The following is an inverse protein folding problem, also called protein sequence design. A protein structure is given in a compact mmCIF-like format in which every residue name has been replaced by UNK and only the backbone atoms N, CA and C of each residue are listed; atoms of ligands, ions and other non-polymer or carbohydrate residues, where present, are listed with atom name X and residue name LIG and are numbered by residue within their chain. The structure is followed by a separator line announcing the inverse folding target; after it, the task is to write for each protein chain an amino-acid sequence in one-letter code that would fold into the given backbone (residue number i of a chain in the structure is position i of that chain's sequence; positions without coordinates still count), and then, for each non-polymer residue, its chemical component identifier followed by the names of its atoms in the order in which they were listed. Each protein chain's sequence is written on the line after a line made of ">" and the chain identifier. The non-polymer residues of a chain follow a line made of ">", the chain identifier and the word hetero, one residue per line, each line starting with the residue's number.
data_IF_603482875472
#
_entry.id   IF_603482875472
#
_cell.length_a   1.000
_cell.length_b   1.000
_cell.length_c   1.000
_cell.angle_alpha   90.00
_cell.angle_beta   90.00
_cell.angle_gamma   90.00
#
_symmetry.space_group_name_H-M   'P 1'
#
loop_
_entity.id
_entity.type
_entity.pdbx_description
1 polymer ?
#
# COMPACT_ATOMS: atom_id res chain seq x y z
N UNK A 1 -43.49 3.64 33.38
CA UNK A 1 -43.91 3.38 31.68
C UNK A 1 -43.55 4.60 30.80
N UNK A 2 -42.56 5.01 30.64
CA UNK A 2 -42.40 5.97 28.81
C UNK A 2 -43.15 5.32 27.75
N UNK A 3 -44.07 6.27 26.99
CA UNK A 3 -44.51 5.84 25.89
C UNK A 3 -43.47 6.22 25.32
N UNK A 4 -42.92 4.79 24.57
CA UNK A 4 -42.07 4.17 23.36
C UNK A 4 -42.77 3.79 22.43
N UNK A 5 -42.32 4.45 21.37
CA UNK A 5 -43.25 5.02 20.28
C UNK A 5 -41.91 3.74 19.30
N UNK A 6 -42.14 2.55 18.82
CA UNK A 6 -41.84 1.84 17.88
C UNK A 6 -42.18 2.11 16.36
N UNK A 7 -41.60 2.61 15.54
CA UNK A 7 -41.61 2.47 14.22
C UNK A 7 -41.23 1.31 13.24
N UNK A 8 -41.33 0.90 12.54
CA UNK A 8 -41.20 -0.25 11.95
C UNK A 8 -40.63 -0.05 10.66
N UNK A 9 -39.09 0.10 10.06
CA UNK A 9 -38.71 0.43 9.16
C UNK A 9 -38.44 -0.71 7.92
N UNK A 10 -38.62 -0.80 6.72
CA UNK A 10 -38.65 -1.81 5.86
C UNK A 10 -37.16 -1.77 5.02
N UNK A 11 -36.57 -0.38 5.47
CA UNK A 11 -35.28 -0.05 4.67
C UNK A 11 -34.04 0.02 5.78
N UNK A 12 -33.27 1.04 5.66
CA UNK A 12 -32.23 1.04 7.28
C UNK A 12 -32.87 1.93 8.22
N UNK A 13 -33.21 1.20 9.40
CA UNK A 13 -33.20 1.93 10.65
C UNK A 13 -32.45 3.38 10.73
N UNK A 14 -33.32 4.32 10.76
CA UNK A 14 -32.07 5.39 11.17
C UNK A 14 -33.15 6.39 11.88
N UNK A 15 -31.87 7.58 12.18
CA UNK A 15 -32.29 8.28 13.67
C UNK A 15 -31.71 10.06 12.74
N UNK A 16 -32.71 10.70 12.54
CA UNK A 16 -31.93 12.09 12.23
C UNK A 16 -32.07 13.36 13.65
N UNK A 17 -31.23 13.32 14.38
CA UNK A 17 -31.68 14.21 15.30
C UNK A 17 -31.25 15.73 15.30
N UNK A 18 -32.37 16.62 15.19
CA UNK A 18 -32.17 18.25 14.95
C UNK A 18 -31.22 18.98 15.50
N UNK A 19 -30.60 19.74 15.47
CA UNK A 19 -29.42 20.49 15.95
C UNK A 19 -30.04 21.73 17.04
N UNK A 20 -29.77 21.36 18.03
CA UNK A 20 -30.23 22.37 19.34
C UNK A 20 -29.95 23.65 18.70
N UNK A 21 -28.53 23.86 18.53
CA UNK A 21 -28.34 25.23 17.83
C UNK A 21 -28.44 25.81 16.87
N UNK A 22 -29.35 24.75 15.81
CA UNK A 22 -29.81 24.94 14.01
C UNK A 22 -28.61 25.13 13.35
N UNK A 23 -27.58 24.07 13.64
CA UNK A 23 -26.70 23.31 12.94
C UNK A 23 -27.18 22.42 11.89
N UNK A 24 -26.46 21.20 11.48
CA UNK A 24 -26.92 20.11 10.88
C UNK A 24 -26.91 19.49 12.02
N UNK A 25 -27.89 18.30 11.32
CA UNK A 25 -28.38 17.31 12.24
C UNK A 25 -27.66 16.20 12.50
N UNK A 26 -27.25 15.73 13.22
CA UNK A 26 -26.72 14.15 13.80
C UNK A 26 -27.90 12.97 12.86
N UNK A 27 -27.04 12.60 11.88
CA UNK A 27 -27.79 11.37 11.44
C UNK A 27 -26.83 9.41 11.78
N UNK A 28 -27.95 9.33 11.94
CA UNK A 28 -27.50 7.95 12.31
C UNK A 28 -27.97 6.58 11.54
N UNK A 29 -27.29 5.88 10.97
CA UNK A 29 -28.41 4.95 9.90
C UNK A 29 -27.70 3.64 10.64
N UNK A 30 -28.19 2.38 10.62
CA UNK A 30 -27.81 1.04 10.72
C UNK A 30 -28.17 0.35 9.37
N UNK A 31 -26.74 -0.34 8.62
CA UNK A 31 -26.93 -0.69 7.65
C UNK A 31 -27.27 -2.40 7.21
N UNK A 32 -26.19 -3.07 8.05
CA UNK A 32 -26.17 -3.97 8.12
C UNK A 32 -25.98 -5.15 9.60
N UNK A 33 -26.20 -6.12 9.61
CA UNK A 33 -26.14 -6.95 10.98
C UNK A 33 -24.91 -8.09 10.31
N UNK A 34 -24.31 -8.42 11.31
CA UNK A 34 -22.63 -9.53 11.03
C UNK A 34 -23.20 -10.21 11.83
N UNK A 35 -22.33 -11.79 11.23
CA UNK A 35 -22.48 -12.80 12.21
C UNK A 35 -22.06 -12.81 13.46
N UNK A 36 -22.62 -13.12 14.68
CA UNK A 36 -22.45 -13.30 16.24
C UNK A 36 -21.04 -13.42 16.34
N UNK A 37 -20.50 -12.01 16.83
CA UNK A 37 -19.07 -12.11 16.89
C UNK A 37 -17.86 -11.62 16.20
N UNK A 38 -18.94 -11.24 14.86
CA UNK A 38 -17.51 -10.85 13.72
C UNK A 38 -17.31 -9.41 14.17
N UNK A 39 -17.76 -8.77 15.02
CA UNK A 39 -17.35 -7.11 14.95
C UNK A 39 -16.34 -6.95 15.91
N UNK A 40 -16.17 -8.00 17.28
CA UNK A 40 -14.66 -7.81 18.11
C UNK A 40 -13.60 -8.71 17.22
N UNK A 41 -13.81 -9.42 16.34
CA UNK A 41 -12.66 -10.38 15.48
C UNK A 41 -12.29 -9.21 14.73
N UNK A 42 -12.77 -8.48 13.92
CA UNK A 42 -12.72 -7.42 12.83
C UNK A 42 -11.69 -6.42 13.76
N UNK A 43 -12.55 -6.05 14.76
CA UNK A 43 -11.89 -5.08 15.26
C UNK A 43 -10.18 -5.12 15.88
N UNK A 44 -9.89 -6.45 16.63
CA UNK A 44 -9.25 -6.88 16.70
C UNK A 44 -8.00 -7.00 15.86
N UNK A 45 -8.51 -7.54 14.72
CA UNK A 45 -7.46 -7.72 12.97
C UNK A 45 -7.63 -6.29 12.67
N UNK A 46 -8.25 -5.65 12.35
CA UNK A 46 -7.92 -3.75 12.30
C UNK A 46 -7.01 -3.05 12.98
N UNK A 47 -7.24 -3.45 14.72
CA UNK A 47 -6.32 -2.76 15.34
C UNK A 47 -5.22 -3.21 15.76
N UNK A 48 -4.73 -4.04 15.10
CA UNK A 48 -3.37 -4.72 15.12
C UNK A 48 -2.40 -4.51 13.52
N UNK A 49 -3.07 -4.05 12.66
CA UNK A 49 -2.80 -2.96 11.53
C UNK A 49 -2.29 -2.01 11.64
N UNK A 50 -3.76 -1.51 12.24
CA UNK A 50 -3.51 0.03 12.89
C UNK A 50 -2.52 0.67 13.61
N UNK A 51 -1.89 -0.42 15.02
CA UNK A 51 -0.66 -0.19 15.39
C UNK A 51 0.37 0.07 14.81
N UNK A 52 0.55 -0.71 13.90
CA UNK A 52 1.83 -0.70 12.75
C UNK A 52 1.90 -0.10 11.80
N UNK A 53 0.45 0.78 11.87
CA UNK A 53 0.58 1.85 10.59
C UNK A 53 1.60 3.03 10.85
N UNK A 54 2.55 3.56 9.56
CA UNK A 54 2.99 4.79 10.03
C UNK A 54 2.67 6.02 10.61
N UNK A 55 1.69 6.19 10.05
CA UNK A 55 0.80 7.46 10.76
C UNK A 55 -0.35 7.09 12.22
N UNK A 56 0.21 5.97 12.87
CA UNK A 56 -0.33 5.65 14.24
C UNK A 56 -0.32 6.64 15.07
N UNK A 57 -1.42 7.32 15.83
CA UNK A 57 -1.31 7.88 16.89
C UNK A 57 -2.10 7.52 17.72
N UNK A 58 -1.94 7.11 19.00
CA UNK A 58 -2.90 6.58 20.29
C UNK A 58 -2.54 8.08 21.24
N UNK A 59 -4.15 8.14 21.31
CA UNK A 59 -4.31 9.59 22.15
C UNK A 59 -5.71 9.45 22.04
N UNK A 60 -6.09 10.09 23.49
CA UNK A 60 -7.45 10.58 23.41
C UNK A 60 -8.33 9.26 24.11
N UNK A 61 -7.93 7.89 24.22
CA UNK A 61 -8.80 6.58 24.04
C UNK A 61 -9.24 6.40 22.87
N UNK A 62 -8.79 6.97 21.78
CA UNK A 62 -8.99 7.20 20.42
C UNK A 62 -7.86 6.67 19.07
N UNK A 63 -7.44 5.59 19.48
CA UNK A 63 -6.09 5.48 18.67
C UNK A 63 -6.76 5.43 17.04
N UNK A 64 -6.12 5.83 16.47
CA UNK A 64 -6.54 6.28 15.29
C UNK A 64 -4.99 6.39 14.66
N UNK A 65 -5.09 5.84 12.73
CA UNK A 65 -4.30 6.23 11.76
C UNK A 65 -4.76 7.06 10.35
N UNK A 66 -4.41 7.98 10.37
CA UNK A 66 -4.46 8.69 8.58
C UNK A 66 -4.32 7.64 7.97
N UNK A 67 -4.88 7.19 6.90
CA UNK A 67 -4.95 6.15 6.06
C UNK A 67 -4.75 6.91 4.36
N UNK A 68 -5.46 8.29 4.62
CA UNK A 68 -4.77 9.28 3.14
C UNK A 68 -5.12 10.84 3.68
N UNK A 69 -3.79 11.64 3.72
CA UNK A 69 -3.68 12.76 3.94
C UNK A 69 -4.66 13.33 2.96
N UNK A 70 -5.08 14.86 3.03
CA UNK A 70 -5.59 15.82 1.93
C UNK A 70 -4.41 15.94 0.81
N UNK A 71 -5.18 16.06 -0.38
CA UNK A 71 -4.07 16.43 -1.84
C UNK A 71 -4.77 17.97 -2.26
N UNK A 72 -3.29 18.49 -1.56
CA UNK A 72 -4.21 20.09 -1.91
C UNK A 72 -3.29 19.92 -3.18
N UNK A 73 -2.58 19.66 -3.93
CA UNK A 73 -2.37 19.82 -5.79
C UNK A 73 -3.13 19.30 -5.97
N UNK A 74 -4.06 18.71 -5.97
CA UNK A 74 -5.24 18.72 -6.97
C UNK A 74 -6.79 19.29 -6.56
N UNK A 75 -6.39 19.73 -5.51
CA UNK A 75 -7.88 20.77 -4.93
C UNK A 75 -8.92 19.49 -3.98
N UNK A 76 -7.92 18.55 -3.62
CA UNK A 76 -8.24 17.59 -3.17
C UNK A 76 -8.02 17.61 -0.77
N UNK A 77 -9.39 18.58 -0.51
CA UNK A 77 -9.62 18.76 0.96
C UNK A 77 -9.96 17.74 1.64
N UNK A 78 -10.34 16.66 1.11
CA UNK A 78 -10.64 14.93 2.01
C UNK A 78 -9.24 14.39 2.56
N UNK A 79 -9.81 14.10 3.87
CA UNK A 79 -9.01 12.63 4.55
C UNK A 79 -9.10 11.88 4.63
N UNK A 80 -8.83 10.98 4.60
CA UNK A 80 -9.43 9.28 5.26
C UNK A 80 -8.25 8.94 6.36
N UNK A 81 -9.52 8.66 7.89
CA UNK A 81 -8.74 7.79 8.93
C UNK A 81 -9.48 7.05 9.46
N UNK A 82 -8.47 5.80 9.57
CA UNK A 82 -8.89 4.71 11.01
C UNK A 82 -9.25 5.37 12.18
N UNK A 83 -10.19 4.50 12.82
CA UNK A 83 -10.47 5.17 14.26
C UNK A 83 -11.02 3.85 15.15
N UNK A 84 -10.58 3.31 16.24
CA UNK A 84 -11.05 2.47 17.44
C UNK A 84 -11.30 3.16 18.27
N UNK A 85 -12.32 2.76 19.20
CA UNK A 85 -13.40 3.15 20.43
C UNK A 85 -13.19 2.24 21.37
N UNK A 86 -12.04 1.63 21.98
CA UNK A 86 -11.92 0.30 23.14
C UNK A 86 -13.25 0.40 24.08
N UNK A 87 -13.21 -0.48 25.21
CA UNK A 87 -14.16 -0.56 25.85
C UNK A 87 -14.20 0.65 27.08
N UNK A 88 -13.75 1.61 26.91
CA UNK A 88 -14.05 2.49 28.03
C UNK A 88 -14.33 3.59 27.15
N UNK A 89 -14.85 3.32 26.18
CA UNK A 89 -14.87 4.75 25.20
C UNK A 89 -14.23 5.74 25.38
N UNK A 90 -14.68 6.49 24.93
CA UNK A 90 -13.35 8.30 24.26
C UNK A 90 -13.78 9.07 25.92
N UNK A 91 -13.14 10.01 25.56
CA UNK A 91 -14.30 11.56 26.47
C UNK A 91 -14.67 12.10 25.71
N UNK A 92 -16.03 12.93 25.57
CA UNK A 92 -16.52 13.94 25.12
C UNK A 92 -15.60 14.49 24.34
N UNK A 93 -16.06 15.02 23.11
CA UNK A 93 -14.97 16.37 22.47
C UNK A 93 -15.68 16.58 21.18
N UNK A 94 -15.35 17.44 20.59
CA UNK A 94 -15.75 18.13 19.69
C UNK A 94 -14.71 18.56 18.35
N UNK A 95 -14.77 18.84 17.18
CA UNK A 95 -14.47 18.69 16.05
C UNK A 95 -14.61 20.37 15.23
N UNK A 96 -13.97 21.21 14.25
CA UNK A 96 -14.22 22.17 14.05
C UNK A 96 -14.58 21.66 12.50
N UNK A 97 -14.16 20.86 11.88
CA UNK A 97 -15.17 20.21 10.53
C UNK A 97 -16.08 18.89 10.88
N UNK A 98 -17.13 19.16 9.31
CA UNK A 98 -17.68 17.83 9.33
C UNK A 98 -17.06 16.48 9.36
N UNK A 99 -18.06 15.71 9.91
CA UNK A 99 -17.20 13.96 9.76
C UNK A 99 -18.69 13.33 9.75
N UNK A 100 -18.34 12.59 9.09
CA UNK A 100 -18.66 11.02 8.09
C UNK A 100 -17.99 10.00 8.37
N UNK A 101 -18.80 8.83 8.77
CA UNK A 101 -18.27 7.40 9.10
C UNK A 101 -18.58 6.78 9.12
N UNK A 102 -18.30 5.50 8.67
CA UNK A 102 -18.65 3.77 8.95
C UNK A 102 -17.91 2.99 9.79
N UNK A 103 -18.53 2.43 10.64
CA UNK A 103 -18.42 1.87 11.28
C UNK A 103 -18.96 0.08 11.58
N UNK A 104 -17.99 -0.67 12.28
CA UNK A 104 -18.45 -1.84 12.76
C UNK A 104 -18.53 -1.94 14.67
N UNK A 105 -19.60 -1.95 14.94
CA UNK A 105 -19.61 -1.99 16.78
C UNK A 105 -19.15 -3.60 16.69
N UNK A 106 -18.69 -3.53 18.14
CA UNK A 106 -18.12 -4.93 18.99
C UNK A 106 -19.16 -5.34 18.90
N UNK A 107 -18.96 -6.74 19.91
CA UNK A 107 -20.16 -7.65 19.67
C UNK A 107 -21.38 -7.26 20.95
N UNK A 108 -20.68 -6.53 21.40
CA UNK A 108 -21.41 -5.51 22.84
C UNK A 108 -22.12 -4.64 22.38
N UNK A 109 -22.57 -3.93 21.46
CA UNK A 109 -22.70 -3.02 20.89
C UNK A 109 -22.34 -1.30 21.07
N UNK A 110 -22.57 -0.45 20.84
CA UNK A 110 -22.29 0.73 21.03
C UNK A 110 -23.52 2.11 21.53
N UNK A 111 -23.49 2.96 22.50
CA UNK A 111 -23.95 3.75 22.64
C UNK A 111 -23.55 4.98 22.19
N UNK A 112 -23.65 6.01 21.15
CA UNK A 112 -23.24 7.39 20.96
C UNK A 112 -24.32 8.24 20.87
N UNK A 113 -23.42 9.24 21.93
CA UNK A 113 -24.21 10.54 22.36
C UNK A 113 -23.63 11.52 22.15
N UNK A 114 -24.38 12.74 21.74
CA UNK A 114 -24.51 13.51 20.99
C UNK A 114 -24.73 14.77 21.87
N UNK A 115 -24.37 15.64 21.40
CA UNK A 115 -24.42 17.01 22.26
C UNK A 115 -24.45 18.27 20.99
N UNK A 116 -25.70 18.99 20.38
CA UNK A 116 -25.32 20.06 19.31
C UNK A 116 -25.39 21.05 19.86
N UNK A 117 -25.07 21.71 21.49
CA UNK A 117 -24.93 23.00 21.26
C UNK A 117 -23.82 23.42 21.14
N UNK A 118 -23.95 24.90 21.05
CA UNK A 118 -23.02 25.51 20.22
C UNK A 118 -22.01 25.93 21.82
N UNK A 119 -20.51 26.31 20.98
CA UNK A 119 -19.52 26.69 21.96
C UNK A 119 -20.20 28.76 22.66
N UNK A 120 -21.19 29.21 22.15
CA UNK A 120 -21.53 30.20 22.51
C UNK A 120 -22.58 30.17 23.58
N UNK A 121 -23.64 29.27 23.38
CA UNK A 121 -24.75 28.24 24.60
C UNK A 121 -23.94 28.06 25.56
N UNK A 122 -22.92 27.18 25.30
CA UNK A 122 -22.58 26.72 26.43
C UNK A 122 -21.56 27.62 27.42
N UNK A 123 -20.93 29.16 27.14
CA UNK A 123 -20.59 29.99 27.56
C UNK A 123 -21.26 30.67 28.35
N UNK A 124 -22.62 30.52 27.97
CA UNK A 124 -23.91 31.36 28.41
C UNK A 124 -24.65 30.65 29.92
N UNK A 125 -24.78 29.51 29.44
CA UNK A 125 -25.45 28.53 29.95
C UNK A 125 -24.82 26.99 29.82
N UNK A 126 -23.86 26.15 30.79
CA UNK A 126 -23.55 25.51 30.70
C UNK A 126 -24.27 24.06 30.62
N UNK A 127 -25.71 24.06 30.92
CA UNK A 127 -26.91 23.34 31.12
C UNK A 127 -27.67 23.37 29.74
N UNK A 128 -26.76 23.89 28.76
CA UNK A 128 -27.63 23.64 27.16
C UNK A 128 -26.89 22.59 26.79
N UNK A 129 -25.95 21.89 27.53
CA UNK A 129 -25.43 20.98 26.72
C UNK A 129 -26.26 19.60 27.58
N UNK A 130 -26.70 19.60 28.30
CA UNK A 130 -27.91 18.34 28.76
C UNK A 130 -29.05 18.83 28.47
N UNK A 131 -29.41 19.95 28.18
CA UNK A 131 -30.78 20.12 27.12
C UNK A 131 -30.60 19.28 25.77
N UNK A 132 -29.29 19.67 25.49
CA UNK A 132 -29.30 19.22 24.03
C UNK A 132 -28.85 17.93 23.61
N UNK A 133 -28.70 17.07 25.10
CA UNK A 133 -28.02 15.46 24.91
C UNK A 133 -28.76 14.83 24.22
N UNK A 134 -28.28 13.83 23.52
CA UNK A 134 -29.50 13.12 22.56
C UNK A 134 -28.19 11.54 22.58
N UNK A 135 -28.71 10.38 23.02
CA UNK A 135 -28.55 9.20 22.65
C UNK A 135 -28.55 8.41 21.74
N UNK A 136 -27.90 7.56 21.15
CA UNK A 136 -28.24 6.69 20.33
C UNK A 136 -27.71 5.16 20.22
N UNK A 137 -28.18 3.94 20.96
CA UNK A 137 -28.46 2.73 20.84
C UNK A 137 -28.15 2.19 19.53
N UNK A 138 -26.98 1.06 19.22
CA UNK A 138 -26.83 0.43 18.62
C UNK A 138 -26.48 -0.81 18.77
N UNK A 139 -27.23 -2.24 18.30
CA UNK A 139 -26.54 -3.24 18.64
C UNK A 139 -25.57 -3.60 18.13
N UNK A 140 -25.04 -5.21 19.05
CA UNK A 140 -23.52 -5.48 18.67
C UNK A 140 -23.15 -6.34 17.53
N UNK A 141 -22.52 -6.31 16.89
CA UNK A 141 -21.72 -6.73 15.74
C UNK A 141 -22.79 -6.09 14.30
N UNK A 142 -22.83 -5.01 14.14
CA UNK A 142 -23.66 -4.05 13.68
C UNK A 142 -22.61 -3.33 12.40
N UNK A 143 -22.69 -3.11 10.75
CA UNK A 143 -22.54 -1.65 9.63
C UNK A 143 -23.38 -0.57 10.42
N UNK A 144 -22.59 0.59 10.72
CA UNK A 144 -23.52 1.62 10.28
C UNK A 144 -23.03 2.75 9.94
N UNK A 145 -23.85 3.88 9.69
CA UNK A 145 -23.00 5.28 9.18
C UNK A 145 -23.40 6.25 9.87
N UNK A 146 -22.77 6.92 10.21
CA UNK A 146 -22.81 8.51 11.03
C UNK A 146 -22.20 9.94 10.33
N UNK A 147 -22.88 10.68 10.26
CA UNK A 147 -23.03 12.33 9.80
C UNK A 147 -23.43 13.29 10.86
N UNK A 148 -22.49 13.70 10.95
CA UNK A 148 -22.71 15.10 11.97
C UNK A 148 -22.10 16.57 11.87
N UNK A 149 -22.70 17.57 11.85
CA UNK A 149 -21.69 18.76 11.84
C UNK A 149 -20.54 19.19 12.71
N UNK A 150 -19.83 19.98 12.20
CA UNK A 150 -18.51 20.63 12.65
C UNK A 150 -19.09 21.33 13.93
N UNK A 151 -18.12 21.28 15.51
CA UNK A 151 -18.76 21.79 16.97
C UNK A 151 -19.93 21.02 17.18
N UNK A 152 -20.34 19.81 16.73
CA UNK A 152 -20.86 18.85 17.68
C UNK A 152 -20.22 18.12 18.75
N UNK A 153 -20.88 18.35 20.10
CA UNK A 153 -19.93 17.39 20.93
C UNK A 153 -20.50 16.01 20.74
N UNK A 154 -19.24 15.37 21.25
CA UNK A 154 -20.01 13.74 21.06
C UNK A 154 -19.22 12.74 21.85
N UNK A 155 -19.56 11.74 22.24
CA UNK A 155 -18.29 10.55 22.80
C UNK A 155 -19.11 9.10 22.44
N UNK A 156 -18.49 8.10 22.27
CA UNK A 156 -18.39 6.76 22.09
C UNK A 156 -18.56 5.62 23.00
N UNK A 157 -19.34 5.34 23.76
CA UNK A 157 -18.80 4.23 24.38
C UNK A 157 -19.63 2.71 24.45
N UNK A 158 -19.07 1.66 24.32
CA UNK A 158 -19.53 0.47 24.57
C UNK A 158 -20.98 0.35 25.70
N UNK A 159 -21.82 -0.77 24.66
CA UNK A 159 -23.48 -0.64 25.33
C UNK A 159 -23.43 -0.84 26.75
N UNK A 160 -22.30 -1.68 27.24
CA UNK A 160 -22.26 -2.42 28.51
C UNK A 160 -20.71 -1.50 29.18
N UNK A 161 -21.08 -0.72 30.07
CA UNK A 161 -20.16 -0.32 30.80
C UNK A 161 -19.31 -1.51 31.53
N UNK A 162 -17.86 -1.99 31.39
CA UNK A 162 -17.06 -2.66 32.04
C UNK A 162 -17.12 -4.36 31.65
N UNK A 163 -17.83 -4.14 30.46
CA UNK A 163 -17.58 -5.47 29.35
C UNK A 163 -16.58 -5.71 28.20
N UNK A 164 -16.01 -6.72 28.10
CA UNK A 164 -14.90 -6.46 27.39
C UNK A 164 -14.45 -6.61 26.03
N UNK A 165 -15.79 -5.66 25.43
CA UNK A 165 -16.50 -5.67 23.89
C UNK A 165 -16.04 -4.15 23.42
N UNK A 166 -15.39 -3.67 22.88
CA UNK A 166 -14.68 -3.00 22.17
C UNK A 166 -16.33 -1.89 21.32
N UNK A 167 -16.37 -0.44 21.46
CA UNK A 167 -17.63 -0.06 21.15
C UNK A 167 -17.73 -0.09 19.65
N UNK A 168 -16.58 0.26 18.45
CA UNK A 168 -16.64 0.52 17.23
C UNK A 168 -15.15 0.25 16.58
N UNK A 169 -15.01 -0.24 15.54
CA UNK A 169 -13.65 0.44 14.53
C UNK A 169 -14.16 1.25 13.74
N UNK A 170 -13.92 1.98 12.95
CA UNK A 170 -14.84 3.08 12.42
C UNK A 170 -13.41 3.51 11.20
N UNK A 171 -14.04 3.81 9.61
CA UNK A 171 -13.45 4.46 8.63
C UNK A 171 -13.88 6.25 9.00
N UNK A 172 -13.63 7.13 9.10
CA UNK A 172 -13.98 8.61 8.98
C UNK A 172 -13.47 9.13 7.78
N UNK A 173 -14.46 9.44 6.74
CA UNK A 173 -13.90 10.39 5.71
C UNK A 173 -14.27 12.35 6.45
N UNK A 174 -13.10 12.86 6.18
CA UNK A 174 -12.85 14.10 7.24
C UNK A 174 -13.49 15.02 5.38
N UNK A 175 -14.34 15.52 4.89
CA UNK A 175 -14.83 15.80 3.72
C UNK A 175 -13.87 17.11 3.26
N UNK A 176 -13.36 18.00 4.59
CA UNK A 176 -12.97 19.09 4.53
C UNK A 176 -11.59 19.05 5.71
N UNK A 177 -10.93 19.12 5.41
CA UNK A 177 -9.84 18.58 6.83
C UNK A 177 -9.67 19.82 7.34
N UNK A 178 -9.19 21.12 6.15
CA UNK A 178 -8.99 22.56 6.61
C UNK A 178 -10.54 23.44 6.65
N UNK A 179 -11.59 22.70 7.26
CA UNK A 179 -12.73 23.08 7.02
C UNK A 179 -13.11 23.53 8.52
N UNK A 180 -14.02 24.33 9.18
CA UNK A 180 -14.01 24.92 10.52
C UNK A 180 -13.19 26.08 10.91
N UNK A 181 -13.30 26.36 12.36
CA UNK A 181 -12.84 27.37 12.72
C UNK A 181 -11.69 26.64 13.60
N UNK A 182 -10.18 26.73 12.32
CA UNK A 182 -9.23 26.07 12.88
C UNK A 182 -8.31 27.08 13.35
N UNK A 183 -7.01 26.73 14.31
CA UNK A 183 -6.29 27.51 15.20
C UNK A 183 -4.71 27.54 13.59
N UNK A 184 -4.50 28.73 13.47
CA UNK A 184 -3.14 28.80 12.70
C UNK A 184 -2.40 27.60 12.65
N UNK A 185 -1.93 27.15 14.09
CA UNK A 185 -0.98 25.95 14.28
C UNK A 185 -1.83 24.75 13.65
N UNK A 186 -3.12 24.50 13.92
CA UNK A 186 -4.07 23.42 13.03
C UNK A 186 -4.12 23.44 12.02
N UNK A 187 -4.30 24.88 11.21
CA UNK A 187 -4.37 24.97 9.92
C UNK A 187 -2.73 24.29 9.32
N UNK A 188 -1.72 24.77 9.95
CA UNK A 188 -0.37 24.60 9.41
C UNK A 188 0.25 23.09 9.43
N UNK A 189 -0.52 22.04 10.70
CA UNK A 189 -0.84 20.82 10.55
C UNK A 189 -1.37 20.12 9.48
N UNK A 190 -2.61 20.50 9.31
CA UNK A 190 -3.61 20.32 7.92
C UNK A 190 -2.65 20.36 6.81
N UNK A 191 -2.11 21.51 6.19
CA UNK A 191 -1.70 21.87 5.30
C UNK A 191 -0.42 20.77 5.00
N UNK A 192 0.43 20.30 6.39
CA UNK A 192 1.51 19.67 5.81
C UNK A 192 1.43 17.80 5.84
N UNK A 193 -0.38 17.94 6.24
CA UNK A 193 -0.79 16.45 6.19
C UNK A 193 -0.16 15.49 7.40
N UNK A 194 -0.07 16.06 8.44
CA UNK A 194 0.73 15.67 9.80
C UNK A 194 -0.71 15.89 10.59
N UNK A 195 -1.55 16.49 10.71
CA UNK A 195 -2.99 16.55 11.23
C UNK A 195 -3.16 14.76 11.86
N UNK A 196 -3.85 15.10 12.60
CA UNK A 196 -3.78 13.85 13.58
C UNK A 196 -5.84 14.20 14.15
N UNK A 197 -6.43 13.13 14.47
CA UNK A 197 -7.94 13.08 14.94
C UNK A 197 -7.70 13.81 16.15
N UNK A 198 -6.42 13.69 17.23
CA UNK A 198 -6.43 14.18 18.62
C UNK A 198 -6.04 15.62 18.40
N UNK A 199 -5.10 15.87 17.50
CA UNK A 199 -4.80 17.51 17.51
C UNK A 199 -6.03 18.32 16.56
N UNK A 200 -6.93 17.79 16.41
CA UNK A 200 -8.18 18.48 15.71
C UNK A 200 -9.57 18.47 16.89
N UNK A 201 -8.88 17.88 17.75
CA UNK A 201 -9.76 17.25 19.09
C UNK A 201 -10.17 18.62 19.92
N UNK A 202 -11.08 19.38 20.34
CA UNK A 202 -11.53 20.07 21.59
C UNK A 202 -12.18 19.46 22.37
N UNK A 203 -11.76 19.16 23.61
CA UNK A 203 -12.35 18.54 24.92
C UNK A 203 -13.43 19.36 25.80
N UNK A 204 -13.82 18.51 26.05
CA UNK A 204 -15.62 19.49 27.05
C UNK A 204 -14.94 20.74 27.88
N UNK A 205 -15.35 21.84 28.08
CA UNK A 205 -14.96 22.85 29.24
C UNK A 205 -15.48 22.10 30.45
N UNK A 206 -14.70 22.85 31.23
CA UNK A 206 -14.65 22.19 32.61
C UNK A 206 -15.99 22.23 33.30
N UNK A 207 -16.67 23.59 33.35
CA UNK A 207 -18.02 23.94 33.84
C UNK A 207 -19.10 22.87 33.25
N UNK A 208 -19.01 22.00 32.24
CA UNK A 208 -19.98 21.15 31.88
C UNK A 208 -19.25 19.38 31.92
N UNK A 209 -17.74 19.38 32.15
CA UNK A 209 -17.51 18.43 32.40
C UNK A 209 -17.92 18.03 34.01
N UNK A 210 -17.82 19.11 34.76
CA UNK A 210 -18.63 19.11 36.35
C UNK A 210 -20.16 18.76 36.22
N UNK A 211 -20.75 19.38 35.45
CA UNK A 211 -22.64 18.99 35.45
C UNK A 211 -22.49 17.58 35.22
N UNK A 212 -21.58 16.74 33.97
CA UNK A 212 -21.63 15.23 33.47
C UNK A 212 -21.09 14.84 35.01
N UNK A 213 -20.68 15.07 35.81
CA UNK A 213 -19.76 14.45 37.17
C UNK A 213 -21.25 14.53 38.35
N UNK A 214 -21.89 15.91 38.62
CA UNK A 214 -22.75 15.92 39.29
C UNK A 214 -23.65 15.13 39.84
N UNK A 215 -24.37 14.92 40.80
CA UNK A 215 -25.78 14.43 41.06
C UNK A 215 -27.09 15.00 40.34
N UNK A 216 -26.74 15.96 40.04
CA UNK A 216 -27.80 16.26 38.72
C UNK A 216 -27.73 15.86 37.55
N UNK A 217 -26.98 14.96 36.80
CA UNK A 217 -27.27 14.28 35.93
C UNK A 217 -27.23 12.93 36.06
N UNK A 218 -28.52 12.33 35.61
CA UNK A 218 -29.21 11.15 35.50
C UNK A 218 -29.03 10.51 33.72
N UNK A 219 -27.70 9.73 33.72
CA UNK A 219 -28.00 9.20 31.80
C UNK A 219 -29.40 8.68 31.71
N UNK A 220 -30.04 8.02 32.68
CA UNK A 220 -31.29 7.23 32.20
C UNK A 220 -32.42 8.67 31.99
N UNK A 221 -32.30 9.78 32.15
CA UNK A 221 -33.27 11.03 31.60
C UNK A 221 -32.86 11.02 30.57
N UNK A 222 -31.88 10.68 29.35
CA UNK A 222 -31.58 11.46 28.20
C UNK A 222 -32.69 10.76 27.41
N UNK A 223 -32.81 11.30 26.35
CA UNK A 223 -33.61 10.77 25.41
C UNK A 223 -32.52 9.81 24.40
N UNK A 224 -32.89 8.66 24.69
CA UNK A 224 -32.30 7.83 23.83
C UNK A 224 -33.40 6.90 22.65
N UNK A 225 -32.59 7.09 21.57
CA UNK A 225 -33.04 5.85 20.35
C UNK A 225 -32.44 4.82 20.03
N UNK A 226 -33.09 3.78 20.18
CA UNK A 226 -32.47 2.46 19.97
C UNK A 226 -32.87 2.11 18.42
N UNK A 227 -31.68 1.66 17.44
CA UNK A 227 -31.54 1.07 16.18
C UNK A 227 -31.44 -0.81 16.17
N UNK A 228 -31.81 -1.07 15.73
CA UNK A 228 -32.48 -2.43 15.37
C UNK A 228 -32.83 -2.96 14.10
N UNK A 229 -32.09 -3.74 13.25
CA UNK A 229 -32.44 -4.70 12.31
C UNK A 229 -33.87 -6.23 12.02
N UNK A 230 -33.43 -6.88 13.20
CA UNK A 230 -33.95 -7.67 12.74
C UNK A 230 -34.92 -8.11 13.56
N UNK A 231 -34.61 -7.53 15.42
CA UNK A 231 -35.58 -8.16 16.26
C UNK A 231 -35.75 -6.66 17.12
N UNK A 232 -37.25 -6.59 17.70
CA UNK A 232 -37.73 -5.18 18.02
C UNK A 232 -36.62 -4.79 19.28
N UNK A 233 -36.67 -3.63 19.14
CA UNK A 233 -35.67 -3.10 20.32
C UNK A 233 -36.08 -3.62 22.15
N UNK A 234 -35.59 -3.75 22.93
CA UNK A 234 -35.94 -3.98 24.40
C UNK A 234 -36.25 -5.47 24.45
N UNK A 235 -36.84 -5.87 23.36
CA UNK A 235 -37.41 -7.24 23.78
C UNK A 235 -36.41 -8.52 24.16
N UNK A 236 -37.21 -9.54 24.44
CA UNK A 236 -36.12 -10.45 24.76
C UNK A 236 -35.55 -11.87 23.94
N UNK A 237 -35.86 -11.17 22.79
CA UNK A 237 -35.61 -11.66 21.43
C UNK A 237 -34.48 -11.32 21.12
N UNK A 238 -34.20 -9.67 21.27
CA UNK A 238 -33.24 -8.58 21.49
C UNK A 238 -31.80 -9.49 22.61
N UNK A 239 -32.70 -9.43 24.10
CA UNK A 239 -31.35 -9.68 24.93
C UNK A 239 -30.98 -10.61 24.73
N UNK A 240 -31.27 -12.30 24.20
CA UNK A 240 -30.88 -13.20 24.01
C UNK A 240 -29.77 -13.61 22.63
N UNK A 241 -30.11 -12.79 21.23
CA UNK A 241 -29.04 -12.58 20.14
C UNK A 241 -27.77 -11.45 20.97
N UNK A 242 -28.26 -10.92 21.80
CA UNK A 242 -27.24 -9.77 22.47
C UNK A 242 -25.95 -10.73 23.11
N UNK A 243 -26.80 -11.88 24.42
CA UNK A 243 -26.08 -12.45 24.75
C UNK A 243 -25.49 -13.51 23.63
N UNK A 244 -25.83 -14.16 23.21
CA UNK A 244 -25.13 -15.12 21.85
C UNK A 244 -24.07 -14.21 21.29
N UNK A 245 -24.55 -13.22 20.92
CA UNK A 245 -23.11 -12.06 19.95
C UNK A 245 -21.89 -12.04 21.06
N UNK A 246 -22.42 -11.41 22.16
CA UNK A 246 -21.25 -11.20 23.42
C UNK A 246 -20.63 -12.64 23.67
N UNK A 247 -21.03 -13.72 23.83
CA UNK A 247 -20.34 -14.64 24.12
C UNK A 247 -19.56 -15.26 23.22
N UNK A 248 -20.07 -15.24 21.56
CA UNK A 248 -18.80 -15.63 20.73
C UNK A 248 -18.34 -14.64 20.13
N UNK A 249 -18.04 -13.35 20.36
CA UNK A 249 -17.14 -11.82 20.58
C UNK A 249 -16.11 -12.50 21.33
N UNK A 250 -16.44 -12.90 22.90
CA UNK A 250 -15.24 -13.61 23.68
C UNK A 250 -14.28 -14.23 23.31
N UNK A 251 -14.77 -15.17 22.54
CA UNK A 251 -14.18 -16.19 21.64
C UNK A 251 -13.43 -16.14 20.30
N UNK A 252 -14.06 -15.36 19.49
CA UNK A 252 -13.54 -14.36 18.42
C UNK A 252 -12.21 -13.42 18.49
N UNK A 253 -12.42 -12.66 20.08
CA UNK A 253 -11.39 -11.94 20.09
C UNK A 253 -9.59 -12.47 20.75
N UNK A 254 -9.84 -13.65 20.67
CA UNK A 254 -8.65 -15.00 21.10
C UNK A 254 -7.73 -14.22 19.92
N UNK A 255 -6.32 -13.68 20.07
CA UNK A 255 -5.15 -13.31 19.49
C UNK A 255 -4.84 -14.20 18.04
N UNK A 256 -5.24 -14.45 17.07
CA UNK A 256 -4.36 -15.82 16.35
C UNK A 256 -2.77 -16.05 16.91
N UNK A 257 -2.42 -17.41 16.99
CA UNK A 257 -1.17 -17.70 17.60
C UNK A 257 -0.55 -16.80 16.61
N UNK A 258 -0.27 -16.77 14.87
CA UNK A 258 0.55 -16.03 14.49
C UNK A 258 0.07 -14.98 13.38
N UNK A 259 0.35 -13.77 13.86
CA UNK A 259 -0.06 -12.46 12.90
C UNK A 259 0.16 -13.17 11.42
N UNK A 260 -1.06 -13.06 10.44
CA UNK A 260 -0.88 -13.39 9.18
C UNK A 260 -0.54 -11.77 8.04
N UNK A 261 0.33 -11.56 7.25
CA UNK A 261 0.76 -10.56 6.41
C UNK A 261 -0.43 -10.37 5.28
N UNK A 262 -0.78 -8.59 5.11
CA UNK A 262 -1.16 -8.13 4.02
C UNK A 262 -0.47 -8.59 2.78
N UNK A 263 -1.15 -8.85 1.87
CA UNK A 263 -0.12 -9.30 0.42
C UNK A 263 -0.86 -8.08 -0.90
N UNK A 264 0.05 -7.41 -1.59
CA UNK A 264 -0.24 -6.86 -2.84
C UNK A 264 0.82 -7.36 -4.14
N UNK A 265 -0.69 -7.88 -5.43
CA UNK A 265 0.39 -8.62 -6.56
C UNK A 265 0.09 -7.71 -7.59
N UNK A 266 1.36 -6.86 -7.77
CA UNK A 266 1.48 -6.49 -9.02
C UNK A 266 1.67 -7.27 -10.17
N UNK A 267 0.96 -7.43 -10.89
CA UNK A 267 1.36 -7.88 -12.43
C UNK A 267 1.27 -7.21 -13.67
N UNK A 268 3.20 -7.25 -14.02
CA UNK A 268 3.76 -6.70 -14.95
C UNK A 268 3.23 -7.29 -16.10
N UNK A 269 3.41 -6.42 -17.46
CA UNK A 269 3.12 -7.35 -18.63
C UNK A 269 3.99 -8.18 -18.78
N UNK A 270 3.59 -9.32 -19.81
CA UNK A 270 5.06 -9.90 -20.31
C UNK A 270 5.86 -9.45 -21.03
N UNK A 271 7.39 -9.67 -20.62
CA UNK A 271 8.07 -8.96 -21.89
C UNK A 271 8.15 -9.51 -23.10
N UNK A 272 7.98 -8.87 -24.20
CA UNK A 272 7.71 -9.63 -25.76
C UNK A 272 9.47 -9.89 -26.20
N UNK A 273 10.24 -10.68 -26.14
CA UNK A 273 11.33 -10.78 -26.91
C UNK A 273 10.98 -11.69 -28.13
N UNK A 274 11.30 -10.88 -28.98
CA UNK A 274 11.47 -10.89 -30.33
C UNK A 274 13.11 -11.80 -31.16
N UNK A 275 13.18 -12.68 -31.39
CA UNK A 275 14.62 -13.18 -31.97
C UNK A 275 14.44 -12.59 -33.35
N UNK A 276 15.45 -11.89 -33.66
CA UNK A 276 16.12 -10.79 -35.12
C UNK A 276 16.92 -12.29 -35.69
N UNK A 277 17.09 -12.70 -37.54
CA UNK A 277 17.73 -13.61 -38.39
C UNK A 277 18.93 -12.78 -38.47
N UNK A 278 19.00 -11.78 -38.54
CA UNK A 278 20.23 -10.76 -38.90
C UNK A 278 20.56 -9.55 -37.84
N UNK A 279 21.50 -9.23 -37.62
CA UNK A 279 22.39 -8.13 -36.50
C UNK A 279 22.10 -6.89 -37.43
N UNK A 280 21.22 -5.83 -36.73
CA UNK A 280 21.22 -4.69 -37.20
C UNK A 280 22.39 -4.21 -37.66
N UNK A 281 22.08 -3.37 -39.00
CA UNK A 281 23.11 -2.88 -39.76
C UNK A 281 24.10 -2.10 -39.13
N UNK A 282 23.89 -1.36 -38.47
CA UNK A 282 25.05 -0.24 -37.01
C UNK A 282 24.87 -0.83 -36.18
N UNK A 283 25.38 -2.18 -35.94
CA UNK A 283 25.56 -2.96 -34.24
C UNK A 283 27.11 -2.89 -34.56
N UNK A 284 27.47 -2.29 -33.36
CA UNK A 284 29.14 -2.34 -32.64
C UNK A 284 29.54 -3.63 -32.77
N UNK A 285 28.75 -4.58 -32.79
CA UNK A 285 29.19 -5.90 -33.05
C UNK A 285 29.97 -6.86 -34.13
N UNK A 286 29.06 -6.11 -35.42
CA UNK A 286 29.94 -6.64 -36.77
C UNK A 286 31.70 -6.07 -36.80
N UNK A 287 31.81 -5.13 -36.21
CA UNK A 287 33.37 -4.81 -36.71
C UNK A 287 34.00 -5.71 -35.52
N UNK A 288 33.66 -6.63 -34.52
CA UNK A 288 34.35 -7.23 -33.21
C UNK A 288 35.28 -8.34 -33.87
N UNK A 289 34.60 -9.26 -34.74
CA UNK A 289 35.11 -10.66 -35.04
C UNK A 289 35.46 -10.28 -37.01
N UNK A 290 36.63 -10.59 -37.11
CA UNK A 290 37.78 -10.04 -38.11
C UNK A 290 37.74 -11.42 -39.01
N UNK A 291 37.20 -11.83 -38.90
CA UNK A 291 37.04 -13.66 -39.50
C UNK A 291 35.75 -14.04 -39.79
N UNK A 292 35.82 -15.70 -39.92
CA UNK A 292 34.55 -16.58 -39.81
C UNK A 292 33.52 -16.09 -38.99
N UNK A 293 32.41 -15.75 -38.66
CA UNK A 293 31.06 -15.93 -38.07
C UNK A 293 30.77 -17.74 -38.33
N UNK A 294 30.49 -18.27 -37.22
CA UNK A 294 29.96 -19.79 -37.04
C UNK A 294 28.78 -19.45 -36.46
N UNK A 295 28.22 -19.34 -35.48
CA UNK A 295 27.30 -18.69 -34.80
C UNK A 295 26.70 -17.36 -34.39
N UNK A 296 25.41 -17.51 -34.46
CA UNK A 296 24.96 -15.55 -34.17
C UNK A 296 23.66 -15.72 -33.47
N UNK A 297 23.17 -15.49 -32.99
CA UNK A 297 21.92 -15.13 -32.36
C UNK A 297 21.80 -13.56 -32.03
N UNK A 298 20.31 -12.95 -31.87
CA UNK A 298 20.13 -11.44 -31.86
C UNK A 298 18.55 -11.81 -31.13
N UNK A 299 18.54 -10.70 -30.21
CA UNK A 299 17.08 -10.56 -29.52
C UNK A 299 17.07 -9.54 -29.35
N UNK A 300 15.84 -8.97 -29.45
CA UNK A 300 15.47 -7.47 -29.54
C UNK A 300 14.07 -7.45 -28.52
N UNK A 301 13.40 -6.33 -27.78
CA UNK A 301 12.66 -6.36 -26.39
C UNK A 301 12.68 -4.39 -26.88
N UNK A 302 11.31 -4.31 -26.71
CA UNK A 302 10.81 -2.72 -26.63
C UNK A 302 10.60 -2.41 -25.05
N UNK A 303 10.91 -1.60 -24.40
CA UNK A 303 10.49 -1.09 -23.04
C UNK A 303 9.99 0.31 -23.18
N UNK A 304 9.00 0.16 -22.46
CA UNK A 304 8.65 1.56 -21.99
C UNK A 304 9.45 2.75 -20.79
N UNK A 305 9.64 3.82 -21.79
CA UNK A 305 10.61 4.77 -20.35
C UNK A 305 9.87 5.03 -19.23
N UNK A 306 8.71 5.31 -18.75
CA UNK A 306 7.80 5.29 -18.00
C UNK A 306 8.06 4.36 -16.99
N UNK A 307 8.37 3.29 -17.22
CA UNK A 307 8.83 2.07 -16.55
C UNK A 307 10.09 1.70 -15.77
N UNK A 308 10.60 2.60 -16.37
CA UNK A 308 12.32 2.60 -16.05
C UNK A 308 12.98 3.14 -15.34
N UNK A 309 13.25 2.80 -14.35
CA UNK A 309 14.46 4.00 -13.23
C UNK A 309 15.45 5.09 -13.68
N UNK A 310 15.53 4.66 -14.88
CA UNK A 310 16.96 5.63 -15.00
C UNK A 310 16.04 6.29 -16.50
N UNK A 311 16.38 7.78 -16.66
CA UNK A 311 15.70 8.53 -18.42
C UNK A 311 17.18 8.55 -19.21
N UNK A 312 17.82 7.99 -18.94
CA UNK A 312 18.82 8.01 -19.63
C UNK A 312 19.29 6.81 -20.13
N UNK A 313 19.94 6.57 -21.50
CA UNK A 313 20.58 5.47 -21.90
C UNK A 313 21.76 4.97 -21.25
N UNK A 314 23.09 5.46 -20.86
CA UNK A 314 23.94 5.34 -20.16
C UNK A 314 23.20 4.69 -18.75
N UNK A 315 22.76 5.93 -17.89
CA UNK A 315 22.20 5.16 -16.41
C UNK A 315 21.59 3.84 -16.58
N UNK A 316 21.01 3.31 -17.80
CA UNK A 316 19.40 2.63 -17.94
C UNK A 316 20.46 1.41 -18.43
N UNK A 317 21.95 1.18 -19.00
CA UNK A 317 22.97 0.64 -19.44
C UNK A 317 23.65 -0.32 -18.17
N UNK A 318 24.17 1.01 -17.39
CA UNK A 318 24.82 0.42 -15.99
C UNK A 318 23.50 -0.44 -15.32
N UNK A 319 22.23 -0.11 -15.34
CA UNK A 319 21.49 -0.74 -14.57
C UNK A 319 21.31 -2.28 -15.12
N UNK A 320 21.03 -2.42 -16.15
CA UNK A 320 21.26 -3.73 -17.10
C UNK A 320 22.44 -4.40 -16.88
N UNK A 321 24.10 -4.17 -16.81
CA UNK A 321 25.08 -4.33 -16.51
C UNK A 321 24.89 -5.07 -15.27
N UNK A 322 24.37 -4.46 -14.23
CA UNK A 322 24.43 -4.69 -12.92
C UNK A 322 23.57 -5.54 -12.39
N UNK A 323 22.37 -5.63 -13.29
CA UNK A 323 21.00 -6.55 -12.91
C UNK A 323 21.70 -7.81 -13.71
N UNK A 324 22.67 -8.22 -14.70
CA UNK A 324 23.00 -9.51 -15.42
C UNK A 324 24.09 -10.13 -14.64
N UNK A 325 24.62 -9.32 -13.42
CA UNK A 325 26.04 -9.81 -12.48
C UNK A 325 24.95 -10.49 -10.99
N UNK A 326 23.96 -9.08 -10.35
CA UNK A 326 23.47 -10.03 -9.23
C UNK A 326 22.63 -10.83 -9.33
N UNK A 327 21.63 -10.74 -10.30
CA UNK A 327 20.49 -11.89 -10.11
C UNK A 327 20.55 -13.19 -11.17
N UNK A 328 22.03 -13.71 -12.02
CA UNK A 328 21.57 -14.42 -12.90
C UNK A 328 20.45 -15.96 -12.63
N UNK A 329 19.51 -16.25 -13.36
CA UNK A 329 18.15 -16.98 -13.56
C UNK A 329 18.51 -18.21 -12.77
N UNK A 330 18.34 -18.74 -11.86
CA UNK A 330 18.45 -19.96 -11.14
C UNK A 330 18.89 -21.03 -12.17
N UNK A 331 18.16 -21.01 -13.26
CA UNK A 331 18.13 -21.91 -14.43
C UNK A 331 19.24 -21.96 -15.16
N UNK A 332 19.83 -20.85 -15.39
CA UNK A 332 20.86 -20.36 -16.59
C UNK A 332 22.21 -21.06 -15.58
N UNK A 333 22.36 -20.15 -14.67
CA UNK A 333 23.31 -20.73 -13.54
C UNK A 333 23.40 -22.16 -12.79
N UNK A 334 22.11 -22.97 -13.47
CA UNK A 334 22.74 -24.60 -13.04
C UNK A 334 23.38 -25.08 -14.46
N UNK A 335 22.88 -24.75 -15.62
CA UNK A 335 23.53 -24.95 -17.03
C UNK A 335 24.70 -24.31 -16.59
N UNK A 336 25.58 -23.10 -16.50
CA UNK A 336 26.76 -22.66 -16.42
C UNK A 336 27.37 -24.03 -15.07
N UNK A 337 26.86 -24.31 -14.33
CA UNK A 337 27.62 -25.27 -13.08
C UNK A 337 27.89 -26.86 -13.72
N UNK A 338 26.81 -27.14 -14.83
CA UNK A 338 26.96 -28.58 -15.35
C UNK A 338 28.22 -28.36 -16.92
N UNK A 339 28.18 -27.09 -17.29
CA UNK A 339 29.08 -26.80 -18.49
C UNK A 339 30.45 -26.91 -17.74
N UNK A 340 30.65 -26.09 -16.62
CA UNK A 340 32.08 -26.12 -15.91
C UNK A 340 32.24 -27.71 -15.30
N UNK A 341 31.84 -28.40 -14.53
CA UNK A 341 31.88 -29.77 -14.65
C UNK A 341 32.36 -30.53 -15.81
N UNK A 342 31.74 -30.30 -16.69
CA UNK A 342 32.33 -31.16 -18.04
C UNK A 342 33.35 -30.83 -18.97
N UNK A 343 33.61 -29.68 -18.27
CA UNK A 343 35.11 -28.90 -19.23
C UNK A 343 36.02 -28.70 -18.48
N UNK A 344 36.17 -28.68 -16.94
CA UNK A 344 37.20 -28.66 -16.33
C UNK A 344 38.33 -29.89 -16.76
N UNK A 345 38.64 -30.77 -16.83
CA UNK A 345 39.33 -32.11 -17.44
C UNK A 345 39.97 -31.30 -18.60
N UNK A 346 39.44 -30.74 -19.26
CA UNK A 346 39.81 -29.81 -20.56
C UNK A 346 40.24 -28.58 -20.56
N UNK A 347 40.75 -27.81 -19.36
CA UNK A 347 41.36 -26.59 -19.16
C UNK A 347 40.52 -25.42 -19.67
N UNK A 348 39.63 -25.62 -19.68
CA UNK A 348 38.97 -24.29 -20.39
C UNK A 348 38.13 -23.04 -19.33
N UNK A 349 37.84 -22.16 -19.98
CA UNK A 349 37.68 -21.20 -18.98
C UNK A 349 36.25 -21.55 -18.35
N UNK A 350 36.66 -21.30 -16.98
CA UNK A 350 35.04 -21.43 -16.10
C UNK A 350 34.78 -20.42 -15.56
N UNK A 351 33.70 -19.92 -15.76
CA UNK A 351 32.80 -18.61 -15.01
C UNK A 351 31.29 -18.81 -14.59
N UNK A 352 30.90 -18.56 -13.13
CA UNK A 352 29.85 -18.31 -12.83
C UNK A 352 28.59 -17.92 -13.50
N UNK A 353 29.00 -16.96 -14.24
CA UNK A 353 28.27 -16.04 -15.36
C UNK A 353 28.22 -16.66 -16.82
N UNK A 354 27.43 -17.27 -17.05
CA UNK A 354 27.78 -17.68 -18.66
C UNK A 354 27.63 -16.82 -19.54
N UNK A 355 28.10 -17.19 -20.98
CA UNK A 355 27.80 -16.42 -22.17
C UNK A 355 26.30 -15.62 -22.28
N UNK A 356 26.01 -14.26 -21.86
CA UNK A 356 26.78 -13.71 -23.40
C UNK A 356 27.88 -12.43 -22.28
N UNK A 357 27.21 -12.49 -20.80
CA UNK A 357 28.06 -11.59 -19.77
C UNK A 357 29.56 -12.25 -18.81
N UNK A 358 29.58 -13.28 -19.75
CA UNK A 358 30.53 -13.43 -18.75
C UNK A 358 31.95 -12.94 -18.67
N UNK A 359 32.16 -11.70 -19.26
CA UNK A 359 33.75 -10.86 -19.34
C UNK A 359 33.46 -10.11 -18.20
N UNK A 360 31.99 -9.68 -17.64
CA UNK A 360 31.67 -8.20 -16.62
C UNK A 360 32.36 -8.67 -15.34
N UNK A 361 33.04 -9.90 -15.06
CA UNK A 361 33.57 -10.18 -14.14
C UNK A 361 35.38 -10.24 -13.87
N UNK A 362 35.63 -9.86 -15.11
CA UNK A 362 36.80 -9.87 -15.92
C UNK A 362 37.97 -8.70 -15.15
N UNK A 363 39.40 -8.74 -14.08
CA UNK A 363 39.50 -7.27 -13.18
C UNK A 363 40.46 -6.97 -14.21
N UNK A 364 41.20 -7.74 -15.22
CA UNK A 364 41.97 -7.38 -16.00
C UNK A 364 42.02 -6.80 -17.31
N UNK A 365 40.44 -5.94 -17.16
CA UNK A 365 39.95 -5.55 -18.57
C UNK A 365 40.64 -4.16 -18.70
N UNK A 366 41.02 -4.11 -19.84
CA UNK A 366 41.58 -2.77 -20.42
C UNK A 366 40.89 -1.03 -20.35
N UNK A 367 39.46 -1.64 -21.02
CA UNK A 367 38.20 -0.98 -21.26
C UNK A 367 37.50 -1.17 -20.04
N UNK A 368 36.29 0.22 -19.24
CA UNK A 368 35.26 -0.10 -18.69
C UNK A 368 34.24 0.71 -19.06
N UNK A 369 33.33 0.60 -19.22
CA UNK A 369 31.52 1.29 -19.64
C UNK A 369 31.77 2.07 -18.01
N UNK A 370 31.54 3.10 -17.77
CA UNK A 370 31.11 4.08 -16.55
C UNK A 370 32.22 3.86 -15.31
N UNK A 371 33.56 3.49 -16.01
CA UNK A 371 34.63 2.77 -15.18
C UNK A 371 34.61 1.73 -14.32
N UNK A 372 33.25 1.33 -14.61
CA UNK A 372 32.68 0.03 -13.78
C UNK A 372 32.71 -1.32 -14.82
N UNK A 373 32.16 -1.40 -15.39
CA UNK A 373 32.03 -2.38 -15.71
C UNK A 373 33.09 -2.78 -17.49
N UNK A 374 33.59 -4.30 -17.09
CA UNK A 374 34.56 -4.79 -18.01
C UNK A 374 33.66 -4.53 -19.64
N UNK A 375 34.51 -3.90 -20.57
CA UNK A 375 33.75 -3.91 -22.21
C UNK A 375 35.33 -4.07 -22.98
N UNK A 376 34.55 -4.78 -23.65
CA UNK A 376 36.24 -4.55 -25.18
C UNK A 376 35.53 -3.29 -25.83
N UNK A 377 34.78 -2.66 -26.14
CA UNK A 377 34.26 -1.58 -27.08
C UNK A 377 32.86 -1.01 -26.77
N UNK A 378 33.13 -0.04 -26.27
CA UNK A 378 31.39 1.02 -26.40
C UNK A 378 31.57 2.00 -27.48
N UNK A 379 30.15 2.06 -27.97
CA UNK A 379 29.86 3.41 -29.11
C UNK A 379 28.55 3.85 -28.33
N UNK A 380 28.41 5.30 -28.06
CA UNK A 380 27.64 6.22 -27.92
C UNK A 380 27.63 7.29 -28.91
N UNK A 381 26.58 7.59 -28.78
CA UNK A 381 26.28 9.10 -29.72
C UNK A 381 26.04 10.48 -29.17
N UNK A 382 26.48 11.28 -30.03
CA UNK A 382 26.71 12.54 -28.99
C UNK A 382 25.26 13.01 -28.57
N UNK A 383 24.38 12.82 -29.22
CA UNK A 383 22.63 13.20 -28.76
C UNK A 383 22.10 12.22 -28.06
N UNK A 384 22.74 11.18 -27.30
CA UNK A 384 22.05 10.10 -26.16
C UNK A 384 20.93 9.48 -26.42
N UNK A 385 20.96 9.09 -28.28
CA UNK A 385 19.63 8.49 -28.66
C UNK A 385 20.49 6.91 -28.41
N UNK A 386 21.39 6.92 -28.45
CA UNK A 386 22.03 5.27 -28.43
C UNK A 386 23.49 5.57 -28.01
N UNK A 387 23.29 3.73 -27.23
CA UNK A 387 24.56 3.34 -26.65
C UNK A 387 24.57 1.51 -26.51
N UNK A 388 25.89 1.52 -27.39
CA UNK A 388 26.23 -0.19 -27.44
C UNK A 388 27.45 -0.62 -26.94
N UNK A 389 27.00 -1.40 -26.36
CA UNK A 389 28.43 -1.43 -25.39
C UNK A 389 28.91 -3.85 -25.95
N UNK A 390 29.76 -3.88 -26.12
CA UNK A 390 30.62 -4.97 -26.14
C UNK A 390 31.32 -5.62 -25.54
N UNK A 391 30.81 -7.13 -24.85
CA UNK A 391 31.28 -8.15 -24.06
C UNK A 391 31.97 -8.91 -25.22
N UNK A 392 32.75 -9.64 -24.24
CA UNK A 392 33.15 -10.78 -24.64
C UNK A 392 34.87 -11.43 -24.40
N UNK A 393 34.74 -12.70 -24.49
CA UNK A 393 35.92 -13.25 -24.03
C UNK A 393 36.83 -14.14 -24.97
N UNK A 394 37.92 -14.74 -25.02
CA UNK A 394 38.74 -15.60 -26.20
C UNK A 394 39.29 -16.99 -25.30
N UNK A 395 38.95 -17.59 -25.98
CA UNK A 395 38.96 -19.24 -25.35
C UNK A 395 39.81 -20.01 -26.61
N UNK A 396 40.68 -21.15 -25.90
CA UNK A 396 41.39 -22.13 -27.06
C UNK A 396 40.76 -22.63 -27.99
N UNK A 397 39.49 -22.56 -27.83
CA UNK A 397 38.14 -23.40 -29.04
C UNK A 397 37.61 -22.45 -29.75
N UNK A 398 37.00 -21.31 -29.20
CA UNK A 398 36.67 -20.15 -29.98
C UNK A 398 36.65 -18.98 -29.14
N UNK A 399 36.08 -17.49 -30.15
CA UNK A 399 35.97 -16.45 -30.12
C UNK A 399 34.95 -16.23 -29.53
N UNK A 400 34.19 -15.68 -28.48
CA UNK A 400 32.80 -14.98 -28.31
C UNK A 400 33.21 -13.21 -28.45
N UNK A 401 31.66 -13.18 -29.11
CA UNK A 401 31.33 -11.62 -28.53
C UNK A 401 30.30 -11.19 -28.62
N UNK A 402 29.52 -10.31 -27.36
CA UNK A 402 27.92 -10.37 -27.76
C UNK A 402 28.04 -8.86 -27.35
N UNK A 403 26.92 -8.20 -27.66
CA UNK A 403 26.86 -7.07 -27.12
C UNK A 403 25.51 -6.98 -26.25
N UNK A 404 25.24 -5.52 -26.00
CA UNK A 404 24.18 -5.12 -25.41
C UNK A 404 23.84 -3.63 -26.42
N UNK A 405 22.47 -3.45 -26.31
CA UNK A 405 22.09 -2.13 -27.69
C UNK A 405 21.36 -1.49 -27.18
N UNK A 406 21.58 -0.77 -26.32
CA UNK A 406 19.91 0.43 -26.39
C UNK A 406 20.01 1.99 -27.23
N UNK A 407 18.58 1.74 -28.11
CA UNK A 407 18.50 3.07 -28.90
C UNK A 407 16.65 3.65 -28.40
N UNK A 408 16.83 4.58 -28.92
CA UNK A 408 15.34 5.32 -28.42
C UNK A 408 15.01 5.60 -29.87
N UNK A 409 13.78 4.82 -29.83
CA UNK A 409 13.05 4.65 -30.93
C UNK A 409 11.84 5.68 -31.12
N UNK A 410 10.92 6.05 -29.79
CA UNK A 410 10.17 7.26 -30.08
C UNK A 410 9.96 7.80 -28.19
N UNK A 411 9.24 8.96 -28.42
CA UNK A 411 9.24 9.80 -27.10
C UNK A 411 9.18 8.96 -25.47
N UNK A 412 8.78 7.72 -25.61
CA UNK A 412 8.47 7.36 -24.42
C UNK A 412 8.74 5.22 -24.63
N UNK A 413 9.64 5.31 -26.02
CA UNK A 413 9.99 3.81 -26.29
C UNK A 413 11.24 3.95 -26.62
N UNK A 414 12.02 2.66 -25.73
CA UNK A 414 13.33 2.13 -26.00
C UNK A 414 13.39 0.90 -26.36
N UNK A 415 14.41 0.90 -27.49
CA UNK A 415 14.50 -0.61 -28.32
C UNK A 415 15.69 -1.24 -27.18
N UNK A 416 15.46 -2.21 -26.66
CA UNK A 416 16.94 -3.33 -26.14
C UNK A 416 17.23 -4.49 -27.18
N UNK A 417 18.30 -4.59 -27.41
CA UNK A 417 18.95 -5.52 -28.34
C UNK A 417 20.03 -6.13 -27.71
N UNK A 418 20.07 -7.24 -27.45
CA UNK A 418 21.10 -8.00 -27.35
C UNK A 418 21.29 -8.85 -28.09
N UNK A 419 22.94 -9.61 -28.27
CA UNK A 419 22.76 -10.04 -29.88
C UNK A 419 24.54 -11.08 -29.18
N UNK A 420 25.05 -11.75 -29.59
CA UNK A 420 26.39 -12.87 -29.98
C UNK A 420 26.83 -13.31 -31.02
N UNK A 421 28.05 -12.98 -31.41
CA UNK A 421 28.86 -13.52 -32.74
C UNK A 421 29.90 -14.59 -31.81
N UNK A 422 29.92 -15.65 -32.62
CA UNK A 422 30.87 -16.45 -32.12
C UNK A 422 31.42 -17.00 -33.43
N UNK A 423 32.93 -17.43 -33.73
CA UNK A 423 34.01 -17.73 -34.26
C UNK A 423 34.74 -18.85 -33.58
N UNK A 424 34.54 -19.98 -34.19
CA UNK A 424 35.14 -21.02 -33.51
C UNK A 424 36.95 -21.28 -33.97
N UNK A 425 37.44 -21.93 -33.23
CA UNK A 425 39.14 -21.64 -33.59
C UNK A 425 39.46 -23.10 -34.42
N UNK A 426 38.43 -24.27 -33.39
CA UNK A 426 39.24 -25.60 -34.00
C UNK A 426 38.11 -26.06 -33.81
N UNK A 427 37.71 -27.74 -34.59
CA UNK A 427 36.95 -28.54 -34.83
C UNK A 427 35.96 -28.76 -33.41
N UNK A 428 37.24 -28.79 -32.27
CA UNK A 428 36.09 -28.95 -31.14
C UNK A 428 35.36 -27.76 -30.19
N UNK A 429 35.79 -26.76 -30.76
CA UNK A 429 35.05 -25.58 -30.68
C UNK A 429 33.34 -25.47 -31.56
N UNK A 430 33.72 -26.33 -32.87
CA UNK A 430 32.06 -26.16 -33.75
C UNK A 430 31.25 -27.17 -33.12
N UNK A 431 31.92 -28.91 -32.70
CA UNK A 431 30.91 -29.67 -32.02
C UNK A 431 30.55 -28.47 -30.56
N UNK A 432 31.65 -28.00 -29.68
CA UNK A 432 30.42 -27.53 -28.61
C UNK A 432 29.92 -26.04 -28.92
N UNK A 433 29.86 -25.62 -30.21
CA UNK A 433 28.70 -24.56 -30.30
C UNK A 433 27.21 -25.29 -31.10
N UNK A 434 27.47 -26.33 -31.41
CA UNK A 434 26.27 -26.83 -32.15
C UNK A 434 25.28 -27.39 -31.00
N UNK A 435 26.06 -28.39 -30.01
CA UNK A 435 25.55 -28.43 -28.73
C UNK A 435 24.52 -27.85 -27.96
N UNK A 436 25.58 -26.39 -27.78
CA UNK A 436 24.66 -25.36 -26.67
C UNK A 436 23.98 -24.25 -27.50
N UNK A 437 23.95 -24.58 -29.11
CA UNK A 437 23.25 -22.84 -29.76
C UNK A 437 21.56 -23.02 -29.65
N UNK A 438 21.36 -24.39 -29.83
CA UNK A 438 19.92 -24.17 -29.46
C UNK A 438 19.34 -24.00 -28.25
N UNK A 439 20.10 -24.32 -26.98
CA UNK A 439 19.57 -23.80 -25.62
C UNK A 439 19.97 -22.53 -25.25
N UNK A 440 21.03 -22.09 -26.42
CA UNK A 440 21.42 -20.95 -25.70
C UNK A 440 20.64 -19.41 -26.86
N UNK A 441 19.85 -19.85 -27.30
CA UNK A 441 19.42 -19.36 -28.36
C UNK A 441 17.86 -19.14 -28.21
N UNK A 442 17.21 -19.99 -27.57
CA UNK A 442 15.61 -20.56 -27.03
C UNK A 442 15.57 -20.22 -25.68
N UNK A 443 16.52 -20.39 -24.86
CA UNK A 443 16.50 -20.89 -23.52
C UNK A 443 17.65 -19.45 -22.61
N UNK A 444 18.46 -19.68 -22.80
CA UNK A 444 19.66 -18.81 -22.30
C UNK A 444 19.48 -16.94 -22.86
N UNK A 445 19.51 -16.68 -24.06
CA UNK A 445 19.44 -15.30 -24.37
C UNK A 445 17.90 -14.66 -23.80
N UNK A 446 16.98 -15.39 -23.81
CA UNK A 446 15.62 -14.58 -23.66
C UNK A 446 15.55 -14.74 -21.84
N UNK A 447 15.70 -15.55 -21.21
CA UNK A 447 16.03 -15.86 -19.48
C UNK A 447 16.78 -14.75 -19.18
N UNK A 448 18.33 -14.72 -19.41
CA UNK A 448 18.63 -13.77 -19.41
C UNK A 448 18.29 -12.15 -19.53
N UNK A 449 17.51 -12.12 -20.74
CA UNK A 449 17.01 -10.36 -20.88
C UNK A 449 15.83 -10.22 -20.22
N UNK A 450 15.31 -11.66 -19.85
CA UNK A 450 13.71 -11.45 -18.97
C UNK A 450 14.24 -10.96 -17.40
N UNK A 451 15.06 -11.55 -17.20
CA UNK A 451 15.33 -11.00 -15.17
C UNK A 451 15.94 -9.93 -15.26
N UNK A 452 17.09 -9.49 -16.27
CA UNK A 452 18.23 -8.20 -16.18
C UNK A 452 16.84 -6.90 -16.44
N UNK A 453 16.01 -6.95 -17.27
CA UNK A 453 15.06 -6.32 -17.95
C UNK A 453 14.03 -6.12 -16.62
N UNK A 454 13.29 -7.27 -15.56
CA UNK A 454 12.55 -7.24 -14.53
C UNK A 454 13.23 -6.68 -13.42
N UNK A 455 14.15 -6.45 -13.52
CA UNK A 455 15.22 -5.64 -12.16
C UNK A 455 14.99 -4.32 -12.41
N UNK A 456 15.50 -3.86 -13.76
CA UNK A 456 15.56 -2.33 -14.45
C UNK A 456 13.60 -1.89 -14.66
N UNK A 457 13.03 -2.34 -15.11
CA UNK A 457 11.64 -2.21 -14.94
C UNK A 457 11.26 -1.91 -13.55
N UNK A 458 10.49 -0.88 -12.97
CA UNK A 458 10.13 -0.65 -11.42
C UNK A 458 9.56 -2.23 -10.87
N UNK A 459 10.32 -2.34 -9.77
CA UNK A 459 9.78 -2.84 -8.78
C UNK A 459 8.99 -1.43 -7.61
N UNK A 460 8.11 -1.59 -7.85
CA UNK A 460 6.79 -0.40 -7.53
C UNK A 460 7.87 0.93 -6.53
N UNK A 461 7.57 2.26 -7.06
CA UNK A 461 7.48 3.46 -6.26
C UNK A 461 6.14 3.37 -5.28
N UNK A 462 5.18 2.66 -5.80
CA UNK A 462 3.96 2.75 -4.74
C UNK A 462 3.47 2.97 -3.93
N UNK A 463 5.26 1.31 -3.27
CA UNK A 463 4.44 1.24 -1.64
C UNK A 463 5.25 2.37 -0.52
N UNK A 464 6.35 2.28 -1.12
CA UNK A 464 7.47 2.98 -0.05
C UNK A 464 7.41 4.99 -0.08
N UNK A 465 6.95 5.17 -0.79
CA UNK A 465 6.78 6.84 -0.75
C UNK A 465 5.65 6.97 -0.36
N UNK A 466 4.37 6.38 0.09
CA UNK A 466 3.04 6.11 -0.15
C UNK A 466 2.63 7.13 1.49
N UNK A 467 3.64 6.60 2.27
CA UNK A 467 3.90 7.48 3.80
C UNK A 467 4.87 8.39 4.02
N UNK A 468 4.70 9.80 3.84
CA UNK A 468 6.20 10.61 4.92
C UNK A 468 6.30 10.19 5.45
N UNK A 469 7.67 9.75 6.08
CA UNK A 469 8.28 9.10 7.18
C UNK A 469 8.45 10.32 8.05
N UNK A 470 7.57 9.98 9.15
CA UNK A 470 7.40 10.79 10.55
C UNK A 470 8.92 11.28 10.83
N UNK A 471 9.80 12.13 10.79
CA UNK A 471 10.65 12.45 11.72
C UNK A 471 10.30 12.23 12.89
N UNK A 472 11.16 10.98 13.93
CA UNK A 472 11.74 10.34 15.15
C UNK A 472 11.49 11.71 16.09
#
# INVERSE_FOLDING_TARGET
>A
MDPQRIVADTSFPRVSLPSYSGGRPVEVMLIAQLDPGAGDSLIAQTGERQRCHPAHHDALDEPSAQLSAPDFGHDDRASLFSFSVGPQGHPFHCHAGNRVFTAITGSGGAQLRFSTASAQQLRQDPRAFLQALRYVDLPGDSLFTVRFGGGTWHQFVPSQWNAPHSAFFALSCHPDEAGGDLSPEQQALVKQGTATIASLTELLPPPVAALLQSDAFHAADVPTVSLSLHVKPQSWQQRACGRARRWSGRIRQLPPRTRRPGFVATRVAPLRIRSLQALPADALLREQLGGQVHFQDTHQLRLDTRQLRSDSLQGLMCDLLQAFIDQPPGGVSGLMRLRNLMVKPLGLRTSHLGCPVSSLLDPSAAHRFAGRFPVLAQRSDADGQQVQIVLGADDKHLRFRSSVALRRVGTHEIELTMATRVSCRNWFGRIYMACIHHAHHHYVMPTMLRAAVGRVMHSDPVTRQAWPAQSA
#
